data_IF_233575372059
#
_entry.id   IF_233575372059
#
_cell.length_a   1.000
_cell.length_b   1.000
_cell.length_c   1.000
_cell.angle_alpha   90.00
_cell.angle_beta   90.00
_cell.angle_gamma   90.00
#
_symmetry.space_group_name_H-M   'P 1'
#
loop_
_entity.id
_entity.type
_entity.pdbx_description
1 polymer ?
#
# COMPACT_ATOMS: atom_id res chain seq x y z
N UNK A 1 8.00 -0.65 2.78
CA UNK A 1 9.34 -0.92 1.72
C UNK A 1 8.53 0.09 0.35
N UNK A 2 7.87 -0.42 -0.02
CA UNK A 2 7.19 0.37 -1.54
C UNK A 2 7.55 1.63 -1.25
N UNK A 3 7.55 2.36 -0.21
CA UNK A 3 7.05 3.70 -0.65
C UNK A 3 9.02 4.26 -0.26
N UNK A 4 9.94 3.65 0.27
CA UNK A 4 11.32 4.35 0.69
C UNK A 4 11.40 3.71 -0.96
N UNK A 5 11.37 2.85 -1.59
CA UNK A 5 11.88 2.19 -2.88
C UNK A 5 11.37 3.29 -3.97
N UNK A 6 10.15 3.76 -4.41
CA UNK A 6 9.55 5.16 -5.06
C UNK A 6 10.62 6.11 -4.46
N UNK A 7 10.31 6.24 -3.25
CA UNK A 7 10.74 7.58 -2.97
C UNK A 7 12.77 7.75 -3.78
N UNK A 8 13.03 6.60 -3.83
CA UNK A 8 14.75 6.41 -3.89
C UNK A 8 14.58 6.73 -5.61
N UNK A 9 13.72 5.61 -5.89
CA UNK A 9 14.41 5.10 -7.64
C UNK A 9 13.28 6.30 -8.34
N UNK A 10 11.96 6.62 -8.03
CA UNK A 10 10.83 7.44 -9.25
C UNK A 10 11.14 8.87 -8.63
N UNK A 11 11.02 9.13 -7.22
CA UNK A 11 11.13 10.54 -7.19
C UNK A 11 12.70 11.44 -6.75
N UNK A 12 13.56 10.24 -7.27
CA UNK A 12 15.06 10.61 -6.84
C UNK A 12 14.95 11.25 -5.71
N UNK A 13 14.62 11.18 -4.56
CA UNK A 13 14.90 11.45 -3.01
C UNK A 13 16.21 10.45 -2.30
N UNK A 14 17.68 11.20 -2.46
CA UNK A 14 18.82 9.77 -1.94
C UNK A 14 18.48 9.83 -1.06
N UNK A 15 19.14 8.93 0.05
CA UNK A 15 18.42 8.14 1.32
C UNK A 15 17.00 8.63 2.02
N UNK A 16 16.28 8.33 1.00
CA UNK A 16 14.71 8.55 1.56
C UNK A 16 14.86 7.10 2.64
N UNK A 17 14.33 7.08 3.62
CA UNK A 17 14.00 6.27 4.54
C UNK A 17 12.65 6.18 5.54
N UNK A 18 12.33 5.40 6.18
CA UNK A 18 11.77 4.89 7.39
C UNK A 18 12.63 5.48 8.99
N UNK A 19 12.37 6.30 9.29
CA UNK A 19 13.18 6.72 10.84
C UNK A 19 13.01 5.79 12.23
N UNK A 20 11.98 4.45 11.78
CA UNK A 20 12.31 3.11 12.48
C UNK A 20 13.73 2.87 12.37
N UNK A 21 14.40 2.72 11.29
CA UNK A 21 15.59 2.12 11.00
C UNK A 21 16.54 3.18 10.78
N UNK A 22 16.70 4.65 10.16
CA UNK A 22 17.44 5.18 10.27
C UNK A 22 16.68 6.72 10.84
N UNK A 23 17.07 6.91 12.42
CA UNK A 23 16.61 8.01 12.91
C UNK A 23 17.46 9.60 12.24
N UNK A 24 17.91 9.54 11.60
CA UNK A 24 18.81 10.47 10.69
C UNK A 24 18.30 11.17 8.98
N UNK A 25 17.67 9.87 8.61
CA UNK A 25 17.21 9.90 7.48
C UNK A 25 17.12 11.40 6.63
N UNK A 26 17.55 11.80 5.67
CA UNK A 26 17.67 12.88 5.55
C UNK A 26 15.79 13.32 4.38
N UNK A 27 15.40 11.87 3.87
CA UNK A 27 14.28 12.35 3.73
C UNK A 27 12.92 11.25 4.33
N UNK A 28 12.52 12.03 5.16
CA UNK A 28 12.12 10.42 6.26
C UNK A 28 10.67 10.04 5.71
N UNK A 29 10.55 9.33 4.33
CA UNK A 29 9.68 9.13 3.77
C UNK A 29 8.17 8.64 4.43
N UNK A 30 9.08 7.50 5.84
CA UNK A 30 7.90 6.82 6.40
C UNK A 30 8.35 7.66 8.28
N UNK A 31 7.18 7.94 8.68
CA UNK A 31 7.61 8.82 10.49
C UNK A 31 6.62 8.57 10.99
N UNK A 32 7.39 9.01 12.37
CA UNK A 32 6.25 8.75 13.68
C UNK A 32 5.20 10.03 13.79
N UNK A 33 4.08 9.68 13.84
CA UNK A 33 3.20 11.04 13.82
C UNK A 33 3.32 12.37 15.06
N UNK A 34 3.21 13.33 14.71
CA UNK A 34 4.04 14.33 15.76
C UNK A 34 2.87 14.39 17.38
N UNK A 35 1.74 13.80 16.94
CA UNK A 35 0.89 13.44 18.86
C UNK A 35 1.10 12.20 19.13
N UNK A 36 2.14 11.25 18.68
CA UNK A 36 3.04 9.99 18.84
C UNK A 36 3.96 10.09 19.69
N UNK A 37 4.77 11.27 19.18
CA UNK A 37 6.27 11.59 19.36
C UNK A 37 5.38 12.42 21.24
N UNK A 38 4.20 12.90 20.96
CA UNK A 38 4.27 13.88 22.33
C UNK A 38 3.97 12.81 23.93
N UNK A 39 3.10 11.58 23.21
CA UNK A 39 3.02 10.55 23.78
C UNK A 39 4.14 9.13 24.83
N UNK A 40 5.34 9.95 24.23
CA UNK A 40 6.28 8.48 24.60
C UNK A 40 6.59 8.31 26.09
N UNK A 41 6.24 8.79 27.04
CA UNK A 41 6.06 8.59 28.44
C UNK A 41 5.31 7.33 28.65
N UNK A 42 4.46 6.59 28.08
CA UNK A 42 3.62 5.92 28.70
C UNK A 42 3.39 4.51 27.65
N UNK A 43 4.27 4.20 26.36
CA UNK A 43 4.06 3.04 25.55
C UNK A 43 3.10 2.83 24.97
N UNK A 44 2.14 3.86 24.40
CA UNK A 44 0.99 3.82 24.17
C UNK A 44 1.14 4.44 22.94
N UNK A 45 2.49 4.44 21.79
CA UNK A 45 2.96 5.29 20.63
C UNK A 45 1.84 4.46 19.21
N UNK A 46 1.68 2.67 19.89
CA UNK A 46 1.29 2.43 18.44
C UNK A 46 -0.23 2.01 17.86
N UNK A 47 -0.52 1.97 16.89
CA UNK A 47 -1.98 2.00 16.80
C UNK A 47 -2.10 0.55 16.56
N UNK A 48 -3.19 0.20 17.78
CA UNK A 48 -3.60 -1.51 17.88
C UNK A 48 -4.71 -1.31 17.51
N UNK A 49 -4.92 -2.33 17.21
CA UNK A 49 -7.31 -2.56 17.24
C UNK A 49 -7.47 -1.89 15.30
N UNK A 50 -8.68 -1.45 15.41
CA UNK A 50 -9.45 -1.97 14.38
C UNK A 50 -9.59 0.22 14.24
N UNK A 51 -9.22 0.39 12.58
CA UNK A 51 -9.47 1.61 12.07
C UNK A 51 -9.88 1.27 10.93
N UNK A 52 -10.98 2.69 11.14
CA UNK A 52 -11.73 3.17 9.64
C UNK A 52 -10.83 3.61 8.52
N UNK A 53 -10.69 3.09 7.29
CA UNK A 53 -10.53 3.43 6.18
C UNK A 53 -11.27 3.83 5.21
N UNK A 54 -10.91 5.22 4.24
CA UNK A 54 -12.28 5.75 2.99
C UNK A 54 -11.71 5.36 2.43
N UNK A 55 -12.05 4.95 0.84
CA UNK A 55 -11.28 4.63 0.00
C UNK A 55 -12.23 5.40 -1.44
N UNK A 56 -10.74 5.96 -2.18
CA UNK A 56 -11.37 6.50 -3.40
C UNK A 56 -12.10 5.48 -4.16
N UNK A 57 -13.44 6.18 -4.64
CA UNK A 57 -13.95 5.42 -5.73
C UNK A 57 -13.24 4.90 -7.03
N UNK A 58 -13.57 3.88 -7.44
CA UNK A 58 -12.80 3.35 -8.96
C UNK A 58 -11.40 3.18 -8.74
N UNK A 59 -10.65 3.13 -7.59
CA UNK A 59 -9.85 2.77 -7.04
C UNK A 59 -9.35 1.26 -7.36
N UNK A 60 -8.60 0.80 -7.12
CA UNK A 60 -7.92 -0.67 -7.15
C UNK A 60 -8.49 -1.42 -5.95
N UNK A 61 -8.26 -0.82 -4.58
CA UNK A 61 -8.72 -1.13 -3.32
C UNK A 61 -10.67 -1.30 -3.44
N UNK A 62 -11.22 0.04 -3.95
CA UNK A 62 -12.48 -0.23 -3.77
C UNK A 62 -13.13 -1.02 -4.46
N UNK A 63 -12.54 -1.41 -5.68
CA UNK A 63 -13.03 -3.01 -6.74
C UNK A 63 -12.73 -4.00 -5.66
N UNK A 64 -11.50 -4.07 -5.07
CA UNK A 64 -11.59 -5.41 -4.56
C UNK A 64 -12.48 -5.55 -2.98
N UNK A 65 -12.48 -4.56 -2.39
CA UNK A 65 -13.27 -4.54 -1.17
C UNK A 65 -14.65 -4.16 -1.60
N UNK A 66 -15.31 -3.83 -2.74
CA UNK A 66 -16.67 -3.36 -3.49
C UNK A 66 -17.09 -2.15 -2.32
N UNK A 67 -16.42 -1.58 -1.42
CA UNK A 67 -17.16 -0.64 -0.61
C UNK A 67 -16.27 0.39 -0.34
N UNK A 68 -16.50 1.63 -0.16
CA UNK A 68 -15.98 3.03 -0.02
C UNK A 68 -15.22 3.35 1.36
N UNK A 69 -15.95 2.23 2.29
CA UNK A 69 -15.66 2.49 3.60
C UNK A 69 -15.78 0.53 4.53
N UNK A 70 -14.35 0.67 4.94
CA UNK A 70 -14.35 -0.59 5.75
C UNK A 70 -13.32 -0.03 7.21
N UNK A 71 -13.09 -1.27 7.76
CA UNK A 71 -12.68 -1.20 9.17
C UNK A 71 -11.66 -2.58 9.17
N UNK A 72 -9.93 -1.72 9.43
CA UNK A 72 -9.20 -3.08 8.97
C UNK A 72 -8.56 -3.13 10.66
N UNK A 73 -7.70 -4.39 10.92
CA UNK A 73 -6.72 -3.90 12.17
C UNK A 73 -5.10 -3.52 11.59
N UNK A 74 -4.76 -2.55 12.64
CA UNK A 74 -3.39 -1.93 12.59
C UNK A 74 -2.28 -2.47 13.47
N UNK A 75 -1.12 -2.52 13.38
CA UNK A 75 -0.17 -3.03 14.46
C UNK A 75 1.44 -2.31 14.04
N UNK A 76 0.96 -0.92 13.93
CA UNK A 76 1.95 -0.21 13.83
C UNK A 76 2.41 1.44 14.11
N UNK A 77 3.32 1.48 14.64
CA UNK A 77 4.09 2.71 15.23
C UNK A 77 3.93 4.24 13.91
N UNK A 78 4.85 3.50 12.73
CA UNK A 78 5.33 4.59 11.80
C UNK A 78 4.28 4.67 10.73
N UNK A 79 4.05 5.58 10.04
CA UNK A 79 3.05 6.05 8.93
C UNK A 79 3.85 6.73 7.80
N UNK A 80 3.03 6.72 6.61
CA UNK A 80 3.64 6.93 5.56
C UNK A 80 3.51 8.47 5.78
N UNK A 81 4.69 9.86 5.71
CA UNK A 81 4.63 11.16 5.49
C UNK A 81 3.96 11.73 5.34
N UNK A 82 2.89 12.23 5.30
CA UNK A 82 2.16 13.12 4.40
C UNK A 82 2.69 14.52 4.10
N UNK A 83 3.96 14.87 4.02
CA UNK A 83 4.54 15.96 3.81
C UNK A 83 4.95 15.63 2.40
N UNK A 84 5.44 14.27 2.17
CA UNK A 84 5.88 13.62 1.05
C UNK A 84 4.40 13.64 -0.09
N UNK A 85 3.00 13.26 0.40
CA UNK A 85 1.82 12.94 -0.31
C UNK A 85 1.82 13.72 -1.29
N UNK A 86 2.11 14.89 -1.99
CA UNK A 86 1.88 15.62 -3.29
C UNK A 86 2.80 15.31 -3.90
N UNK A 87 4.18 15.06 -3.64
CA UNK A 87 5.44 14.48 -4.54
C UNK A 87 5.33 12.84 -5.00
N UNK A 88 4.60 12.12 -4.04
CA UNK A 88 4.30 10.72 -4.63
C UNK A 88 2.68 10.73 -5.63
N UNK A 89 1.84 11.09 -5.77
CA UNK A 89 0.75 11.77 -6.33
C UNK A 89 1.34 12.02 -7.82
N UNK A 90 1.95 13.23 -7.91
CA UNK A 90 2.61 13.63 -8.71
C UNK A 90 3.29 12.78 -9.54
N UNK A 91 3.90 12.05 -8.83
CA UNK A 91 4.73 10.85 -9.64
C UNK A 91 4.17 9.28 -10.01
N UNK A 92 2.80 9.25 -9.75
CA UNK A 92 1.76 8.80 -10.11
C UNK A 92 1.66 7.87 -9.19
N UNK A 93 1.79 7.74 -7.58
CA UNK A 93 1.47 6.98 -6.76
C UNK A 93 0.17 7.36 -6.53
N UNK A 94 -1.04 6.69 -6.57
CA UNK A 94 -1.99 6.57 -5.88
C UNK A 94 -2.35 6.56 -4.50
N UNK A 95 -2.61 7.57 -3.55
CA UNK A 95 -2.93 7.37 -2.45
C UNK A 95 -4.49 6.83 -2.23
N UNK A 96 -5.08 5.74 -2.39
CA UNK A 96 -6.12 5.33 -2.34
C UNK A 96 -6.89 4.94 -1.08
N UNK A 97 -6.48 5.06 0.01
CA UNK A 97 -6.97 5.15 0.68
C UNK A 97 -6.55 5.67 2.34
N UNK A 98 -7.11 6.27 3.14
CA UNK A 98 -7.20 7.13 4.51
C UNK A 98 -7.75 6.77 5.38
N UNK A 99 -7.24 7.23 6.64
CA UNK A 99 -7.94 7.56 7.68
C UNK A 99 -8.94 8.57 7.52
N UNK A 100 -10.16 8.19 8.00
CA UNK A 100 -11.31 9.61 7.87
C UNK A 100 -10.80 10.77 9.09
N UNK A 101 -10.37 10.14 10.13
CA UNK A 101 -10.16 11.08 11.25
C UNK A 101 -8.65 11.86 11.28
N UNK A 102 -8.18 10.95 10.73
CA UNK A 102 -6.21 11.46 10.88
C UNK A 102 -5.54 12.34 9.12
N UNK A 103 -6.37 11.94 8.10
CA UNK A 103 -5.96 11.75 7.23
C UNK A 103 -4.80 11.14 7.06
N UNK A 104 -4.65 10.10 7.45
CA UNK A 104 -3.39 9.38 7.28
C UNK A 104 -3.70 8.15 6.07
N UNK A 105 -2.42 8.22 5.00
CA UNK A 105 -2.59 7.10 4.11
C UNK A 105 -2.76 5.57 4.71
N UNK A 106 -3.29 5.02 4.31
CA UNK A 106 -3.53 3.57 4.51
C UNK A 106 -3.49 2.57 3.42
N UNK A 107 -3.84 3.06 2.12
CA UNK A 107 -3.71 2.40 0.77
C UNK A 107 -2.76 3.20 -0.34
N UNK A 108 -1.90 2.71 -0.88
CA UNK A 108 -1.08 2.84 -2.03
C UNK A 108 -1.11 2.13 -2.84
N UNK A 109 -1.40 2.88 -4.29
CA UNK A 109 -1.80 1.86 -5.38
C UNK A 109 -1.05 2.52 -6.59
N UNK A 110 -0.15 1.76 -7.52
CA UNK A 110 0.06 2.51 -8.61
C UNK A 110 -0.43 1.54 -9.98
N UNK A 111 -1.36 2.82 -10.60
CA UNK A 111 -2.09 2.39 -11.38
C UNK A 111 -1.78 1.88 -12.74
N UNK A 112 -0.81 2.20 -13.53
CA UNK A 112 -0.18 1.76 -14.15
C UNK A 112 0.63 0.01 -14.13
N UNK A 113 0.29 -0.33 -12.88
CA UNK A 113 0.68 -1.72 -12.82
C UNK A 113 -0.48 -2.70 -13.05
N UNK A 114 -0.26 -3.87 -13.29
CA UNK A 114 -1.58 -4.79 -13.35
C UNK A 114 -2.08 -4.95 -12.17
N UNK A 115 -1.14 -5.26 -10.86
CA UNK A 115 -2.15 -5.44 -9.61
C UNK A 115 -0.66 -4.93 -8.72
N UNK A 116 -0.62 -3.87 -7.97
CA UNK A 116 -0.07 -3.10 -7.13
C UNK A 116 -0.24 -2.12 -6.11
N UNK A 117 -0.31 -2.97 -4.63
CA UNK A 117 -1.47 -2.29 -3.69
C UNK A 117 -1.24 -2.36 -2.44
N UNK A 118 -0.24 -1.38 -1.82
CA UNK A 118 0.06 -1.11 -0.29
C UNK A 118 -0.38 -1.08 0.54
N UNK A 119 -0.76 -1.39 1.98
CA UNK A 119 -1.57 -1.19 2.85
C UNK A 119 -1.18 -1.45 3.95
N UNK A 120 -1.28 -0.03 4.75
CA UNK A 120 -0.64 0.16 6.35
C UNK A 120 -1.32 -1.01 7.39
N UNK A 121 -2.34 -1.12 7.33
CA UNK A 121 -2.54 -2.57 8.09
C UNK A 121 -2.27 -4.16 7.86
N UNK A 122 -3.12 -4.66 8.31
CA UNK A 122 -2.46 -5.69 8.60
C UNK A 122 -4.10 -7.05 8.09
N UNK A 123 -4.35 -7.24 6.95
CA UNK A 123 -5.48 -7.84 6.26
C UNK A 123 -5.00 -9.30 7.24
N UNK A 124 -4.03 -9.80 7.33
CA UNK A 124 -4.01 -11.27 7.54
C UNK A 124 -4.52 -11.45 9.00
N UNK A 125 -4.67 -10.63 9.91
CA UNK A 125 -5.25 -10.24 11.03
C UNK A 125 -6.77 -10.56 10.98
N UNK A 126 -7.70 -10.72 10.38
CA UNK A 126 -8.92 -11.49 9.94
C UNK A 126 -8.83 -12.15 8.57
N UNK A 127 -8.12 -12.63 8.25
CA UNK A 127 -8.32 -13.49 7.12
C UNK A 127 -8.68 -14.88 7.71
N UNK A 128 -9.57 -15.72 7.52
CA UNK A 128 -9.73 -16.81 7.60
C UNK A 128 -9.62 -17.91 6.32
N UNK A 129 -9.69 -19.52 6.35
CA UNK A 129 -9.60 -19.97 5.14
C UNK A 129 -11.31 -20.00 4.38
N UNK A 130 -12.32 -19.61 5.13
CA UNK A 130 -13.73 -19.68 4.90
C UNK A 130 -14.51 -17.80 4.62
N UNK A 131 -13.55 -17.07 5.29
CA UNK A 131 -13.63 -15.94 4.48
C UNK A 131 -12.03 -15.12 4.73
N UNK A 132 -11.73 -15.64 3.30
CA UNK A 132 -10.29 -15.10 3.46
C UNK A 132 -9.98 -13.41 3.22
N UNK A 133 -9.66 -12.98 3.59
CA UNK A 133 -9.19 -11.42 3.23
C UNK A 133 -9.34 -10.91 1.40
N UNK A 134 -9.81 -9.75 1.36
CA UNK A 134 -10.79 -9.64 -0.30
C UNK A 134 -8.78 -9.40 -0.78
N UNK A 135 -8.19 -8.54 -0.23
CA UNK A 135 -6.76 -8.16 -1.23
C UNK A 135 -6.02 -9.80 -1.65
N UNK A 136 -5.96 -10.58 -0.71
CA UNK A 136 -5.24 -11.94 -0.80
C UNK A 136 -6.27 -12.79 -2.20
N UNK A 137 -7.66 -12.60 -2.17
CA UNK A 137 -8.47 -13.19 -3.24
C UNK A 137 -7.83 -12.08 -4.35
N UNK A 138 -8.10 -10.85 -4.33
CA UNK A 138 -7.77 -10.09 -5.36
C UNK A 138 -6.27 -10.32 -6.04
N UNK A 139 -5.28 -10.67 -5.21
CA UNK A 139 -3.67 -10.69 -5.99
C UNK A 139 -3.93 -11.82 -6.65
N UNK A 140 -4.51 -12.97 -5.91
CA UNK A 140 -4.46 -14.16 -6.58
C UNK A 140 -4.76 -14.56 -7.97
N UNK A 141 -6.33 -13.54 -8.22
CA UNK A 141 -7.09 -13.56 -9.01
C UNK A 141 -6.25 -12.91 -10.40
N UNK A 142 -5.29 -11.73 -9.94
CA UNK A 142 -4.33 -11.06 -10.79
C UNK A 142 -3.41 -11.79 -11.22
N UNK A 143 -2.76 -12.72 -10.05
CA UNK A 143 -1.58 -13.59 -10.92
C UNK A 143 -2.09 -14.67 -11.50
N UNK A 144 -3.46 -15.40 -11.46
CA UNK A 144 -3.76 -16.16 -12.52
C UNK A 144 -3.92 -15.56 -14.16
N UNK A 145 -4.33 -14.46 -14.03
CA UNK A 145 -4.97 -13.49 -15.14
C UNK A 145 -3.17 -12.97 -15.79
N UNK A 146 -2.68 -12.88 -14.84
CA UNK A 146 -1.00 -12.65 -15.62
C UNK A 146 -0.52 -14.39 -16.26
N UNK A 147 -0.68 -15.25 -15.98
CA UNK A 147 -0.34 -16.28 -16.15
C UNK A 147 -1.30 -16.87 -17.55
N UNK A 148 -2.40 -16.41 -17.86
CA UNK A 148 -3.03 -16.83 -18.47
C UNK A 148 -2.51 -15.93 -19.66
N UNK A 149 -2.35 -14.81 -19.56
CA UNK A 149 -1.75 -13.60 -20.57
C UNK A 149 -0.18 -14.01 -21.37
N UNK A 150 0.37 -15.00 -20.23
CA UNK A 150 1.80 -15.07 -20.99
C UNK A 150 1.66 -16.31 -21.53
N UNK A 151 0.85 -17.37 -21.38
CA UNK A 151 0.57 -18.56 -21.80
C UNK A 151 0.19 -18.43 -23.28
N UNK A 152 -1.03 -17.75 -23.24
CA UNK A 152 -1.30 -16.89 -24.62
C UNK A 152 -0.26 -16.50 -25.67
N UNK A 153 0.71 -15.72 -25.18
CA UNK A 153 1.75 -14.80 -25.90
C UNK A 153 2.74 -16.02 -26.17
N UNK A 154 2.83 -17.10 -25.31
CA UNK A 154 3.86 -18.02 -25.64
C UNK A 154 3.72 -18.58 -26.88
N UNK A 155 2.10 -19.30 -26.86
CA UNK A 155 1.40 -20.46 -27.87
C UNK A 155 1.60 -19.64 -29.34
N UNK A 156 1.45 -17.94 -29.07
CA UNK A 156 1.46 -17.31 -30.42
C UNK A 156 2.36 -17.41 -31.19
N UNK A 157 3.87 -17.56 -30.39
CA UNK A 157 5.05 -17.21 -30.70
C UNK A 157 5.82 -18.76 -31.63
N UNK A 158 5.12 -20.08 -30.59
CA UNK A 158 4.68 -21.14 -31.87
C UNK A 158 4.33 -21.44 -32.82
N UNK A 159 3.57 -20.11 -33.48
CA UNK A 159 2.87 -21.13 -34.52
C UNK A 159 3.49 -20.15 -35.62
N UNK A 160 4.45 -19.20 -35.49
CA UNK A 160 5.31 -18.39 -36.51
C UNK A 160 6.66 -19.29 -36.80
N UNK A 161 6.58 -20.17 -36.02
CA UNK A 161 8.16 -20.67 -36.48
C UNK A 161 8.66 -22.21 -37.01
N UNK A 162 7.12 -22.16 -37.86
CA UNK A 162 7.40 -23.24 -38.69
C UNK A 162 6.86 -22.88 -39.86
N UNK A 163 7.92 -22.88 -40.83
CA UNK A 163 7.96 -22.27 -42.34
C UNK A 163 9.15 -22.78 -43.10
#
# INVERSE_FOLDING_TARGET
MAVIEFGRNVLGLKNAHSVEMDQHAEHPVINMMEEQKKITMMGGTMRLGAYPCVVEEGSLAHKIYGTTEFTERHRHRYEFNNDYLTQYQKAGMRTSGKNPATGLVEIIELPEHPFFIGVQYHPELKSTVERPAPLFVGFIDAAKKYNEQRSTLNSGNKKDAVI
#
